data_IF_973306831773
#
_entry.id   IF_973306831773
#
_cell.length_a   1.000
_cell.length_b   1.000
_cell.length_c   1.000
_cell.angle_alpha   90.00
_cell.angle_beta   90.00
_cell.angle_gamma   90.00
#
_symmetry.space_group_name_H-M   'P 1'
#
loop_
_entity.id
_entity.type
_entity.pdbx_description
1 polymer ?
#
# COMPACT_ATOMS: atom_id res chain seq x y z
N UNK A 1 1.05 16.05 10.27
CA UNK A 1 0.82 15.02 10.19
C UNK A 1 -0.10 14.23 9.30
N UNK A 2 0.40 12.93 8.82
CA UNK A 2 -0.49 12.68 7.62
C UNK A 2 -1.88 12.42 8.46
N UNK A 3 -3.28 13.22 8.12
CA UNK A 3 -4.30 13.00 8.73
C UNK A 3 -5.27 11.61 7.63
N UNK A 4 -5.85 11.02 8.30
CA UNK A 4 -6.52 9.73 8.23
C UNK A 4 -5.66 8.63 8.24
N UNK A 5 -4.83 8.71 8.15
CA UNK A 5 -3.63 7.37 8.51
C UNK A 5 -3.40 7.05 9.85
N UNK A 6 -4.32 5.36 10.10
CA UNK A 6 -4.01 5.02 11.53
C UNK A 6 -2.57 4.31 11.74
N UNK A 7 -2.72 3.40 10.62
CA UNK A 7 -1.17 2.68 10.72
C UNK A 7 -0.41 2.27 9.40
N UNK A 8 0.66 2.45 9.65
CA UNK A 8 1.39 1.79 8.35
C UNK A 8 2.27 0.31 8.97
N UNK A 9 1.90 -0.31 8.10
CA UNK A 9 2.61 -1.72 7.69
C UNK A 9 3.32 -2.16 6.48
N UNK A 10 3.96 -3.21 6.82
CA UNK A 10 4.86 -3.99 5.72
C UNK A 10 3.82 -5.14 5.79
N UNK A 11 3.61 -5.61 3.76
CA UNK A 11 3.05 -6.81 4.04
C UNK A 11 3.61 -7.44 2.79
N UNK A 12 3.75 -8.70 3.09
CA UNK A 12 4.49 -9.48 1.39
C UNK A 12 3.31 -9.67 0.49
N UNK A 13 3.91 -9.47 -1.03
CA UNK A 13 2.74 -9.58 -1.97
C UNK A 13 2.95 -10.88 -2.83
N UNK A 14 1.50 -11.80 -2.15
CA UNK A 14 1.35 -12.76 -3.25
C UNK A 14 0.24 -12.76 -4.71
N UNK A 15 -0.15 -13.64 -4.85
CA UNK A 15 -0.92 -14.24 -5.95
C UNK A 15 -2.34 -13.29 -5.59
N UNK A 16 -2.97 -13.71 -4.76
CA UNK A 16 -3.55 -12.78 -3.27
C UNK A 16 -4.03 -11.53 -2.93
N UNK A 17 -2.97 -11.21 -2.83
CA UNK A 17 -2.83 -9.78 -2.70
C UNK A 17 -2.34 -8.67 -3.79
N UNK A 18 -2.98 -8.89 -5.09
CA UNK A 18 -2.97 -8.30 -5.99
C UNK A 18 -1.46 -8.10 -6.59
N UNK A 19 -0.79 -8.84 -6.47
CA UNK A 19 0.47 -8.68 -7.13
C UNK A 19 0.77 -8.46 -8.27
N UNK A 20 -0.28 -8.92 -9.27
CA UNK A 20 -0.29 -8.20 -10.65
C UNK A 20 -1.14 -7.07 -11.08
N UNK A 21 -1.84 -6.55 -10.13
CA UNK A 21 -2.28 -5.61 -10.33
C UNK A 21 -1.09 -4.02 -10.70
N UNK A 22 -1.49 -3.71 -11.70
CA UNK A 22 -1.02 -2.30 -11.79
C UNK A 22 -1.31 -0.94 -11.24
N UNK A 23 -2.32 -1.16 -10.74
CA UNK A 23 -3.63 -0.16 -10.31
C UNK A 23 -4.90 -0.67 -9.88
N UNK A 24 -5.60 -0.01 -9.18
CA UNK A 24 -7.15 0.17 -8.59
C UNK A 24 -7.48 -1.38 -8.55
N UNK A 25 -8.70 -1.54 -7.85
CA UNK A 25 -9.10 -3.03 -6.87
C UNK A 25 -10.53 -2.71 -7.13
N UNK A 26 -10.63 -4.60 -7.74
CA UNK A 26 -12.43 -4.59 -7.38
C UNK A 26 -12.83 -4.85 -5.89
N UNK A 27 -12.18 -4.35 -5.03
CA UNK A 27 -12.75 -4.84 -3.39
C UNK A 27 -12.40 -3.22 -3.45
N UNK A 28 -13.71 -2.94 -2.89
CA UNK A 28 -14.14 -2.07 -2.02
C UNK A 28 -12.86 -1.43 -0.54
N UNK A 29 -12.38 -2.18 0.15
CA UNK A 29 -11.28 -2.46 1.26
C UNK A 29 -10.28 -2.32 0.59
N UNK A 30 -9.49 -2.06 -0.42
CA UNK A 30 -8.14 -2.66 -0.98
C UNK A 30 -8.04 -1.22 -1.93
N UNK A 31 -7.54 -0.42 -2.06
CA UNK A 31 -6.73 0.35 -3.26
C UNK A 31 -5.29 0.24 -3.68
N UNK A 32 -5.23 -0.18 -4.66
CA UNK A 32 -3.61 -0.94 -5.83
C UNK A 32 -3.24 0.75 -6.28
N UNK A 33 -2.22 1.51 -5.25
CA UNK A 33 -1.95 2.51 -6.59
C UNK A 33 -1.15 2.48 -7.66
N UNK A 34 -1.14 3.04 -8.29
CA UNK A 34 -0.78 2.61 -9.99
C UNK A 34 0.75 2.25 -9.92
N UNK A 35 1.90 1.11 -10.22
CA UNK A 35 3.18 0.45 -10.07
C UNK A 35 3.08 0.02 -11.40
N UNK A 36 3.72 0.39 -12.39
CA UNK A 36 3.53 -0.86 -13.57
C UNK A 36 4.72 -1.73 -13.35
N UNK A 37 5.60 -1.70 -12.59
CA UNK A 37 6.85 -2.32 -12.00
C UNK A 37 6.21 -3.76 -10.62
N UNK A 38 4.97 -3.63 -10.34
CA UNK A 38 4.47 -3.97 -9.44
C UNK A 38 4.27 -5.35 -9.41
N UNK A 39 4.54 -5.99 -10.38
CA UNK A 39 4.58 -7.45 -10.55
C UNK A 39 5.52 -7.89 -10.04
N UNK A 40 6.95 -7.04 -10.03
CA UNK A 40 8.04 -8.12 -9.79
C UNK A 40 8.39 -7.75 -8.42
N UNK A 41 7.73 -6.69 -8.04
CA UNK A 41 8.01 -6.36 -6.69
C UNK A 41 7.46 -7.63 -5.45
N UNK A 42 7.61 -8.23 -4.40
CA UNK A 42 7.54 -9.10 -3.10
C UNK A 42 6.81 -8.32 -2.11
N UNK A 43 6.77 -7.06 -1.90
CA UNK A 43 6.38 -6.44 -0.48
C UNK A 43 5.43 -4.84 -1.08
N UNK A 44 4.92 -4.46 -0.58
CA UNK A 44 4.23 -3.16 -0.48
C UNK A 44 3.58 -2.98 1.42
N UNK A 45 4.06 -1.56 1.00
CA UNK A 45 3.55 -0.73 2.46
C UNK A 45 2.10 -0.56 2.18
N UNK A 46 1.72 -0.93 3.34
CA UNK A 46 -0.19 -0.94 3.74
C UNK A 46 -0.40 0.19 4.47
N UNK A 47 -0.98 1.14 3.95
CA UNK A 47 -1.34 2.49 4.79
C UNK A 47 -3.24 2.02 5.33
N UNK A 48 -3.42 2.13 6.78
CA UNK A 48 -4.64 1.74 7.13
C UNK A 48 -5.15 3.36 7.29
N UNK A 49 -6.25 3.63 6.65
CA UNK A 49 -6.92 4.86 6.89
C UNK A 49 -8.12 4.80 7.29
N UNK A 50 -8.64 5.68 7.85
CA UNK A 50 -10.38 5.81 8.39
C UNK A 50 -11.37 6.39 7.64
N UNK A 51 -10.84 6.08 5.76
CA UNK A 51 -11.62 6.40 5.06
C UNK A 51 -13.30 5.20 5.17
N UNK A 52 -14.13 5.84 4.50
CA UNK A 52 -15.44 4.23 4.57
C UNK A 52 -15.14 3.61 3.03
N UNK A 53 -14.52 3.86 2.08
CA UNK A 53 -14.00 2.81 1.17
C UNK A 53 -12.49 3.37 0.46
N UNK A 54 -11.91 2.06 0.42
CA UNK A 54 -10.60 1.82 0.41
C UNK A 54 -9.56 1.91 1.48
N UNK A 55 -10.32 1.52 3.06
CA UNK A 55 -9.71 1.25 4.33
C UNK A 55 -8.31 0.91 4.00
N UNK A 56 -7.65 0.43 3.21
CA UNK A 56 -6.38 -0.18 3.03
C UNK A 56 -5.53 0.64 1.63
N UNK A 57 -4.94 1.54 1.68
CA UNK A 57 -3.67 2.02 0.45
C UNK A 57 -2.16 0.71 0.14
N UNK A 58 -2.46 0.31 -1.08
CA UNK A 58 -1.20 -0.23 -1.38
C UNK A 58 -0.34 0.51 -1.96
N UNK A 59 0.75 0.59 -1.38
CA UNK A 59 1.91 1.13 -2.45
C UNK A 59 3.44 0.43 -2.22
N UNK A 60 3.85 0.42 -3.34
CA UNK A 60 4.98 -0.27 -4.03
C UNK A 60 6.21 1.19 -4.31
N UNK A 61 6.69 2.16 -3.51
CA UNK A 61 7.56 2.66 -3.36
C UNK A 61 8.97 1.73 -3.87
N UNK A 62 9.76 2.65 -5.17
CA UNK A 62 10.97 1.91 -5.70
C UNK A 62 11.72 1.86 -4.73
N UNK A 63 12.39 2.95 -3.44
CA UNK A 63 13.07 3.00 -2.44
C UNK A 63 11.98 2.14 -1.26
N UNK A 64 11.69 1.11 -1.17
CA UNK A 64 11.06 0.23 -0.07
C UNK A 64 11.55 0.91 1.35
N UNK A 65 12.63 0.16 1.59
CA UNK A 65 12.93 0.56 3.05
C UNK A 65 12.77 2.41 3.66
N UNK A 66 13.33 2.93 2.87
CA UNK A 66 13.60 4.49 2.74
C UNK A 66 11.91 4.93 3.02
N UNK A 67 10.80 4.61 2.21
CA UNK A 67 9.67 5.25 1.95
C UNK A 67 9.08 4.76 3.31
N UNK A 68 9.21 3.47 4.39
CA UNK A 68 8.39 2.72 5.00
C UNK A 68 8.80 3.44 6.82
N UNK A 69 10.24 3.79 6.31
CA UNK A 69 10.87 4.48 7.70
C UNK A 69 10.27 5.99 7.60
N UNK A 70 9.89 6.59 6.55
CA UNK A 70 9.87 8.17 6.57
C UNK A 70 8.40 8.23 7.28
N UNK A 71 7.43 7.06 6.35
CA UNK A 71 6.07 6.89 6.85
C UNK A 71 5.68 6.79 8.23
N UNK A 72 6.59 6.00 8.63
CA UNK A 72 6.52 5.32 9.99
C UNK A 72 6.67 6.20 11.28
N UNK A 73 7.55 7.61 10.66
CA UNK A 73 7.56 8.65 11.51
C UNK A 73 6.55 9.92 11.33
N UNK A 74 6.03 9.91 10.56
CA UNK A 74 5.01 10.51 10.19
C UNK A 74 3.28 10.21 10.37
N UNK A 75 3.14 9.25 11.25
CA UNK A 75 2.05 8.21 11.95
C UNK A 75 2.47 8.20 13.08
#
# INVERSE_FOLDING_TARGET
>A
MISHIRKVSEKKMGLFSGRFRISGSNNFRDWFHFDASRPTKNKAIVLETDYKIYKRLWITPERHVAAFNILKKLV
#
